data_IF_816848378767
#
_entry.id   IF_816848378767
#
_cell.length_a   1.000
_cell.length_b   1.000
_cell.length_c   1.000
_cell.angle_alpha   90.00
_cell.angle_beta   90.00
_cell.angle_gamma   90.00
#
_symmetry.space_group_name_H-M   'P 1'
#
loop_
_entity.id
_entity.type
_entity.pdbx_description
1 polymer ?
#
# COMPACT_ATOMS: atom_id res chain seq x y z
N UNK A 1 1.52 -1.16 24.27
CA UNK A 1 1.37 -1.10 22.52
C UNK A 1 0.03 -2.38 22.81
N UNK A 2 -0.70 -1.98 22.25
CA UNK A 2 -2.47 -2.21 22.40
C UNK A 2 -2.01 -3.24 21.29
N UNK A 3 -2.74 -4.42 21.33
CA UNK A 3 -3.14 -5.85 20.21
C UNK A 3 -4.00 -5.14 19.04
N UNK A 4 -3.60 -5.31 17.71
CA UNK A 4 -4.86 -4.76 16.79
C UNK A 4 -5.91 -5.44 16.82
N UNK A 5 -6.74 -4.49 16.99
CA UNK A 5 -8.08 -5.18 16.91
C UNK A 5 -8.24 -6.08 16.11
N UNK A 6 -9.82 -6.66 16.02
CA UNK A 6 -10.04 -7.67 14.94
C UNK A 6 -10.61 -7.36 13.56
N UNK A 7 -11.09 -6.07 13.77
CA UNK A 7 -11.27 -5.59 12.65
C UNK A 7 -10.01 -5.03 12.19
N UNK A 8 -8.72 -4.55 12.64
CA UNK A 8 -7.77 -4.23 11.97
C UNK A 8 -7.03 -5.41 10.93
N UNK A 9 -7.52 -6.62 11.89
CA UNK A 9 -6.34 -7.94 11.24
C UNK A 9 -7.37 -7.83 9.83
N UNK A 10 -8.94 -8.03 10.05
CA UNK A 10 -9.32 -7.89 8.49
C UNK A 10 -9.28 -6.80 7.92
N UNK A 11 -9.26 -5.61 7.75
CA UNK A 11 -8.40 -4.55 7.06
C UNK A 11 -7.52 -4.74 6.52
N UNK A 12 -5.87 -5.47 6.95
CA UNK A 12 -5.29 -5.70 6.96
C UNK A 12 -5.11 -6.86 5.72
N UNK A 13 -5.96 -8.30 5.66
CA UNK A 13 -6.19 -9.19 5.45
C UNK A 13 -6.73 -8.36 3.59
N UNK A 14 -7.88 -7.85 4.04
CA UNK A 14 -8.56 -7.53 2.59
C UNK A 14 -7.44 -6.33 1.49
N UNK A 15 -6.58 -5.39 2.29
CA UNK A 15 -5.79 -4.54 1.54
C UNK A 15 -4.40 -5.52 1.14
N UNK A 16 -3.92 -6.31 1.53
CA UNK A 16 -2.81 -7.54 1.29
C UNK A 16 -3.25 -8.08 0.20
N UNK A 17 -4.68 -8.64 0.08
CA UNK A 17 -5.28 -9.02 -1.29
C UNK A 17 -5.50 -8.38 -2.20
N UNK A 18 -6.31 -7.41 -2.03
CA UNK A 18 -6.42 -6.13 -3.46
C UNK A 18 -4.63 -5.60 -3.64
N UNK A 19 -3.87 -5.09 -2.87
CA UNK A 19 -2.96 -5.05 -2.74
C UNK A 19 -2.03 -6.33 -4.21
N UNK A 20 -2.72 -7.73 -3.81
CA UNK A 20 -1.64 -8.69 -4.48
C UNK A 20 -2.63 -8.52 -5.97
N UNK A 21 -3.31 -8.63 -6.22
CA UNK A 21 -4.35 -8.54 -7.41
C UNK A 21 -4.37 -7.93 -8.09
N UNK A 22 -3.40 -6.61 -7.48
CA UNK A 22 -3.32 -5.75 -8.61
C UNK A 22 -1.86 -5.58 -8.90
N UNK A 23 -1.57 -5.19 -10.11
CA UNK A 23 -0.86 -4.84 -11.18
C UNK A 23 0.25 -3.78 -10.88
N UNK A 24 -0.17 -3.52 -9.85
CA UNK A 24 0.47 -1.86 -9.59
C UNK A 24 1.63 -2.37 -8.15
N UNK A 25 2.80 -1.60 -8.30
CA UNK A 25 3.62 -2.15 -7.12
C UNK A 25 3.35 -1.26 -5.75
N UNK A 26 2.75 -0.18 -6.14
CA UNK A 26 2.37 0.78 -4.44
C UNK A 26 0.59 1.45 -4.93
N UNK A 27 0.31 2.08 -3.92
CA UNK A 27 -1.24 2.27 -3.91
C UNK A 27 -1.34 3.56 -3.29
N UNK A 28 -2.05 4.24 -3.84
CA UNK A 28 -2.92 5.16 -2.86
C UNK A 28 -3.89 4.28 -1.86
N UNK A 29 -4.43 4.97 -0.51
CA UNK A 29 -5.20 4.22 0.31
C UNK A 29 -6.57 4.38 -0.55
N UNK A 30 -6.85 5.65 -0.65
CA UNK A 30 -8.14 6.20 -2.05
C UNK A 30 -7.93 5.01 -3.27
N UNK A 31 -7.55 4.88 -3.41
CA UNK A 31 -7.09 3.41 -5.05
C UNK A 31 -7.35 2.37 -4.54
N UNK A 32 -6.89 2.09 -3.18
CA UNK A 32 -7.27 0.21 -2.36
C UNK A 32 -8.46 0.31 -2.03
N UNK A 33 -9.25 1.47 -1.55
CA UNK A 33 -10.99 1.27 -1.38
C UNK A 33 -11.82 1.36 -2.05
N UNK A 34 -11.39 2.07 -3.20
CA UNK A 34 -12.40 2.60 -4.55
C UNK A 34 -12.39 0.72 -5.12
N UNK A 35 -10.82 0.36 -5.26
CA UNK A 35 -11.23 -1.08 -5.76
C UNK A 35 -11.97 -1.93 -4.82
N UNK A 36 -11.83 -1.82 -3.72
CA UNK A 36 -12.98 -3.00 -2.46
C UNK A 36 -14.09 -2.47 -3.20
N UNK A 37 -14.74 -1.48 -3.26
CA UNK A 37 -16.02 -0.63 -3.33
C UNK A 37 -16.31 -2.04 -4.48
N UNK A 38 -15.91 -1.55 -6.01
CA UNK A 38 -15.93 -2.00 -7.07
C UNK A 38 -15.83 -3.42 -7.14
N UNK A 39 -15.34 -4.26 -6.16
CA UNK A 39 -15.62 -5.50 -6.05
C UNK A 39 -16.58 -6.09 -5.43
N UNK A 40 -16.60 -5.91 -4.59
CA UNK A 40 -18.04 -5.54 -3.25
C UNK A 40 -19.55 -5.02 -3.80
N UNK A 41 -19.56 -3.73 -4.75
CA UNK A 41 -20.80 -3.52 -4.64
C UNK A 41 -21.06 -2.37 -6.38
N UNK A 42 -22.15 -2.24 -7.09
CA UNK A 42 -22.06 -1.79 -8.45
C UNK A 42 -22.88 -0.27 -7.76
N UNK A 43 -21.98 0.49 -7.81
CA UNK A 43 -22.34 1.94 -7.85
C UNK A 43 -21.36 3.04 -7.33
N UNK A 44 -20.93 3.82 -8.94
CA UNK A 44 -20.36 5.03 -8.62
C UNK A 44 -20.56 6.40 -8.14
N UNK A 45 -20.80 7.02 -7.06
CA UNK A 45 -21.68 8.40 -6.83
C UNK A 45 -20.34 8.64 -6.36
N UNK A 46 -20.35 9.80 -6.31
CA UNK A 46 -19.14 10.48 -5.87
C UNK A 46 -18.86 10.32 -4.44
N UNK A 47 -17.57 10.74 -3.81
CA UNK A 47 -17.25 10.27 -2.06
C UNK A 47 -18.10 10.88 -1.23
N UNK A 48 -18.78 9.77 -0.86
CA UNK A 48 -19.71 10.41 0.51
C UNK A 48 -18.55 10.65 1.82
N UNK A 49 -18.85 11.21 3.09
CA UNK A 49 -18.06 11.38 4.35
C UNK A 49 -17.76 10.26 4.96
N UNK A 50 -18.51 8.89 4.61
CA UNK A 50 -18.32 7.48 5.10
C UNK A 50 -16.91 7.05 4.51
N UNK A 51 -16.87 7.15 2.88
CA UNK A 51 -15.96 6.83 1.68
C UNK A 51 -14.66 7.36 2.64
N UNK A 52 -14.30 8.77 2.90
CA UNK A 52 -13.73 9.83 3.36
C UNK A 52 -12.63 8.90 4.79
N UNK A 53 -13.74 8.62 5.77
CA UNK A 53 -13.63 7.69 7.01
C UNK A 53 -12.99 6.46 6.31
N UNK A 54 -13.72 5.95 5.71
CA UNK A 54 -12.85 4.31 5.38
C UNK A 54 -11.47 4.86 4.93
N UNK A 55 -11.38 5.56 3.73
CA UNK A 55 -9.78 5.29 3.31
C UNK A 55 -9.03 6.30 3.93
N UNK A 56 -9.16 6.98 5.73
CA UNK A 56 -8.50 7.22 6.36
C UNK A 56 -8.01 6.12 7.58
N UNK A 57 -9.37 5.93 7.73
CA UNK A 57 -8.56 4.24 8.14
C UNK A 57 -8.02 3.00 7.51
N UNK A 58 -8.46 3.21 6.17
CA UNK A 58 -7.17 2.01 5.61
C UNK A 58 -5.46 2.57 5.78
N UNK A 59 -5.72 4.02 5.32
CA UNK A 59 -4.15 4.64 5.54
C UNK A 59 -3.75 4.56 7.32
N UNK A 60 -4.80 4.16 8.43
CA UNK A 60 -4.54 4.28 9.50
C UNK A 60 -3.56 2.77 10.14
N UNK A 61 -4.58 2.12 9.49
CA UNK A 61 -4.32 0.32 9.18
C UNK A 61 -2.93 0.18 8.95
N UNK A 62 -2.54 0.60 8.31
CA UNK A 62 -1.21 0.69 7.29
C UNK A 62 -0.06 0.90 7.55
N UNK A 63 -0.28 2.38 8.05
CA UNK A 63 0.53 2.58 9.13
C UNK A 63 0.89 2.36 10.24
N UNK A 64 0.01 2.09 11.31
CA UNK A 64 0.74 1.07 12.46
C UNK A 64 1.16 0.10 11.86
N UNK A 65 0.18 -0.95 11.14
CA UNK A 65 0.73 -1.86 10.72
C UNK A 65 2.26 -1.97 10.13
N UNK A 66 2.65 -0.90 9.58
CA UNK A 66 4.14 -0.53 8.75
C UNK A 66 4.69 -0.02 10.07
N UNK A 67 4.44 0.59 11.33
CA UNK A 67 5.12 0.89 12.60
C UNK A 67 5.53 -0.45 13.47
N UNK A 68 4.47 -1.42 13.34
CA UNK A 68 4.58 -2.16 13.90
C UNK A 68 5.50 -3.31 13.79
N UNK A 69 5.11 -3.79 12.20
CA UNK A 69 5.99 -5.00 11.73
C UNK A 69 6.71 -5.22 10.63
N UNK A 70 6.65 -3.27 10.18
CA UNK A 70 7.52 -3.35 8.50
C UNK A 70 6.71 -4.23 7.51
N UNK A 71 5.65 -4.38 7.64
CA UNK A 71 5.02 -5.28 6.38
C UNK A 71 4.21 -4.29 5.44
N UNK A 72 4.47 -3.05 5.53
CA UNK A 72 3.94 -2.06 4.42
C UNK A 72 5.29 -0.98 4.65
N UNK A 73 5.44 -0.53 3.57
CA UNK A 73 6.38 1.14 3.37
C UNK A 73 5.38 1.86 2.77
N UNK A 74 5.46 3.18 3.19
CA UNK A 74 5.10 4.31 2.42
C UNK A 74 5.86 5.02 1.94
N UNK A 75 5.26 5.34 1.02
CA UNK A 75 6.05 6.54 -0.36
C UNK A 75 5.64 7.69 0.24
N UNK A 76 6.16 8.61 0.70
CA UNK A 76 5.06 10.29 0.67
C UNK A 76 5.37 11.16 -0.94
N UNK A 77 4.43 11.60 -1.41
CA UNK A 77 4.70 11.85 -2.45
C UNK A 77 4.83 13.31 -1.94
N UNK A 78 6.34 13.97 -3.16
CA UNK A 78 7.03 15.15 -3.14
C UNK A 78 5.50 16.05 -4.04
N UNK A 79 4.99 16.00 -4.38
CA UNK A 79 4.44 16.65 -5.19
C UNK A 79 3.18 17.43 -4.52
N UNK A 80 3.15 18.35 -3.97
CA UNK A 80 1.59 19.05 -4.01
C UNK A 80 0.80 18.71 -5.27
N UNK A 81 -0.33 18.11 -4.46
CA UNK A 81 -1.37 18.04 -5.73
C UNK A 81 -1.89 19.38 -5.83
N UNK A 82 -2.37 20.10 -6.72
CA UNK A 82 -3.18 20.89 -7.32
C UNK A 82 -4.10 21.34 -6.76
N UNK A 83 -5.09 20.31 -5.94
CA UNK A 83 -6.49 20.39 -5.47
C UNK A 83 -6.21 20.39 -4.04
N UNK A 84 -4.85 20.74 -3.24
CA UNK A 84 -4.66 21.16 -2.13
C UNK A 84 -5.69 19.94 -1.33
N UNK A 85 -5.69 18.41 -1.63
CA UNK A 85 -6.43 17.48 -1.07
C UNK A 85 -5.71 17.56 0.36
N UNK A 86 -6.29 17.36 1.88
CA UNK A 86 -5.31 17.32 2.98
C UNK A 86 -5.09 15.69 2.54
N UNK A 87 -3.72 15.27 3.60
CA UNK A 87 -3.80 13.58 3.86
C UNK A 87 -5.04 13.30 4.44
N UNK A 88 -5.61 12.38 3.89
CA UNK A 88 -4.74 10.95 3.42
C UNK A 88 -4.83 10.73 2.15
N UNK A 89 -5.17 11.70 0.87
CA UNK A 89 -4.60 11.29 -0.49
C UNK A 89 -3.61 11.22 -1.00
N UNK A 90 -2.33 11.40 -0.35
CA UNK A 90 -1.07 11.85 -0.93
C UNK A 90 0.18 10.44 -0.81
N UNK A 91 0.18 9.57 0.06
CA UNK A 91 0.73 8.80 0.04
C UNK A 91 0.71 7.40 -0.15
N UNK A 92 1.60 7.11 -0.69
CA UNK A 92 1.53 5.66 -1.42
C UNK A 92 1.93 4.77 -0.28
N UNK A 93 1.41 3.38 -0.45
CA UNK A 93 1.62 2.19 0.02
C UNK A 93 2.22 0.88 -1.00
N UNK A 94 3.33 0.56 0.00
CA UNK A 94 3.38 -0.84 -0.64
C UNK A 94 3.53 -2.11 0.26
N UNK A 95 3.38 -3.58 -0.41
CA UNK A 95 3.48 -4.62 0.53
C UNK A 95 4.66 -4.97 0.60
N UNK A 96 5.23 -5.15 2.05
CA UNK A 96 6.60 -6.02 2.22
C UNK A 96 6.04 -7.66 2.78
N UNK A 97 5.82 -8.60 1.73
CA UNK A 97 6.06 -9.87 2.76
C UNK A 97 6.93 -10.70 3.71
N UNK A 98 8.05 -9.99 3.69
CA UNK A 98 8.99 -10.32 4.56
C UNK A 98 9.02 -9.73 5.76
N UNK A 99 7.95 -8.98 5.70
CA UNK A 99 7.66 -8.35 7.42
C UNK A 99 6.59 -8.37 8.26
N UNK A 100 5.79 -9.55 7.49
CA UNK A 100 4.27 -9.96 7.87
C UNK A 100 4.36 -10.84 8.96
N UNK A 101 3.95 -10.66 10.18
CA UNK A 101 3.43 -11.86 11.04
C UNK A 101 2.68 -13.09 10.54
N UNK A 102 2.16 -13.24 9.53
CA UNK A 102 1.23 -13.95 9.18
C UNK A 102 1.88 -14.75 8.00
N UNK A 103 2.50 -15.63 8.09
CA UNK A 103 3.35 -16.32 7.58
C UNK A 103 2.64 -17.06 6.22
N UNK A 104 1.41 -17.78 6.71
CA UNK A 104 1.00 -18.53 5.32
C UNK A 104 0.63 -16.97 4.36
N UNK A 105 0.23 -16.25 4.78
CA UNK A 105 -0.61 -14.96 3.71
C UNK A 105 0.45 -14.48 3.30
N UNK A 106 1.58 -14.12 3.59
CA UNK A 106 3.21 -13.80 3.06
C UNK A 106 3.86 -15.09 1.89
N UNK A 107 3.84 -16.28 2.29
CA UNK A 107 4.32 -17.18 1.72
C UNK A 107 3.24 -17.27 0.36
N UNK A 108 2.14 -17.53 0.46
CA UNK A 108 0.87 -16.91 -0.87
C UNK A 108 0.92 -16.06 -1.77
N UNK A 109 1.39 -14.43 -1.17
CA UNK A 109 1.49 -13.60 -1.95
C UNK A 109 2.54 -13.86 -2.54
N UNK A 110 3.84 -14.47 -2.00
CA UNK A 110 4.80 -14.84 -2.89
C UNK A 110 4.97 -15.52 -4.17
N UNK A 111 4.34 -16.19 -4.28
CA UNK A 111 3.91 -17.19 -5.17
C UNK A 111 3.25 -16.32 -6.78
N UNK A 112 2.07 -15.14 -6.11
CA UNK A 112 0.96 -14.73 -6.98
C UNK A 112 1.70 -13.78 -7.53
N UNK A 113 2.62 -13.18 -6.65
CA UNK A 113 3.72 -11.69 -7.13
C UNK A 113 4.18 -11.85 -8.31
N UNK A 114 4.51 -11.47 -9.47
CA UNK A 114 5.06 -11.49 -10.06
C UNK A 114 6.62 -10.49 -10.20
N UNK A 115 8.02 -11.23 -9.75
CA UNK A 115 9.11 -10.87 -9.68
C UNK A 115 9.42 -10.80 -8.33
N UNK A 116 9.06 -11.67 -7.51
CA UNK A 116 9.78 -11.04 -5.71
C UNK A 116 11.56 -11.46 -5.69
N UNK A 117 11.28 -12.17 -6.56
CA UNK A 117 13.15 -12.38 -6.98
C UNK A 117 13.70 -11.67 -7.63
N UNK A 118 13.00 -11.06 -8.30
CA UNK A 118 13.85 -10.42 -9.70
C UNK A 118 13.95 -8.62 -9.33
N UNK A 119 13.14 -8.00 -8.48
CA UNK A 119 13.69 -7.06 -7.86
C UNK A 119 14.82 -6.35 -6.87
N UNK A 120 15.39 -7.49 -6.08
CA UNK A 120 16.68 -7.28 -5.40
C UNK A 120 17.58 -6.99 -6.37
N UNK A 121 17.39 -7.55 -7.48
CA UNK A 121 18.69 -7.58 -8.80
C UNK A 121 18.90 -6.38 -9.21
N UNK A 122 17.81 -5.79 -9.79
CA UNK A 122 17.23 -4.64 -10.82
C UNK A 122 17.69 -3.72 -9.78
N UNK A 123 17.79 -3.73 -8.79
CA UNK A 123 18.26 -2.60 -7.47
C UNK A 123 19.49 -2.13 -7.68
N UNK A 124 20.51 -3.21 -7.72
CA UNK A 124 21.89 -2.61 -7.69
C UNK A 124 22.57 -2.48 -8.79
N UNK A 125 21.82 -2.31 -9.80
CA UNK A 125 22.35 -1.54 -11.24
C UNK A 125 21.87 -0.33 -11.43
N UNK A 126 21.04 0.33 -10.47
CA UNK A 126 20.48 2.36 -11.04
C UNK A 126 21.51 2.89 -9.92
N UNK A 127 22.80 2.86 -10.61
CA UNK A 127 23.97 3.12 -10.37
C UNK A 127 23.79 4.36 -12.34
N UNK A 128 22.38 4.74 -11.88
CA UNK A 128 22.94 6.01 -13.02
C UNK A 128 23.00 7.63 -12.83
N UNK A 129 24.08 8.21 -12.54
CA UNK A 129 24.30 9.89 -12.65
C UNK A 129 24.16 10.62 -10.68
N UNK A 130 24.85 9.60 -10.12
CA UNK A 130 25.38 10.97 -9.04
C UNK A 130 26.69 11.17 -9.19
N UNK A 131 27.39 11.27 -10.64
CA UNK A 131 28.75 11.90 -10.51
C UNK A 131 28.25 12.55 -11.96
N UNK A 132 28.64 14.34 -12.16
CA UNK A 132 28.72 14.83 -13.58
C UNK A 132 29.83 13.88 -14.23
N UNK A 133 29.12 13.93 -15.43
CA UNK A 133 30.66 13.07 -16.57
C UNK A 133 30.74 14.78 -16.38
N UNK A 134 32.13 14.23 -16.12
CA UNK A 134 33.45 15.77 -16.49
C UNK A 134 33.81 15.66 -18.13
N UNK A 135 33.78 16.85 -18.93
CA UNK A 135 33.89 18.15 -18.57
C UNK A 135 33.12 18.89 -19.91
#
# INVERSE_FOLDING_TARGET
LSSLSPLDLELVGIIVETMSLSRSSSHLALSLYKTVCETRSSGTAGMSETDIMWVSEFERVMTESAARYGMFGMVESSFRNSRNLPLPFSSRFFYVPDCDPDVERAQLIRLTMPGSGKRSETKKYKQYYWKPVGK
#
